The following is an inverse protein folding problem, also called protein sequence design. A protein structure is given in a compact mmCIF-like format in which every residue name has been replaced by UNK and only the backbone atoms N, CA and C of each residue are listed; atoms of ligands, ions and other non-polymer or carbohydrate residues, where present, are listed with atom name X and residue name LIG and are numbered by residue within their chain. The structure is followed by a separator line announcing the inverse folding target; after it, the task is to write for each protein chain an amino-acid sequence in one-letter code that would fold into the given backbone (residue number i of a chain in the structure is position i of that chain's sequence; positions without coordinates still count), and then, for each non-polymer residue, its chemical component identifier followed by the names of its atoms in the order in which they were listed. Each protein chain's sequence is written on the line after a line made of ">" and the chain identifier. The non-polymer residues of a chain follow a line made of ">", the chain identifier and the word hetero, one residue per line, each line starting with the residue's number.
data_IF_250684105079
#
_entry.id   IF_250684105079
#
_cell.length_a   1.000
_cell.length_b   1.000
_cell.length_c   1.000
_cell.angle_alpha   90.00
_cell.angle_beta   90.00
_cell.angle_gamma   90.00
#
_symmetry.space_group_name_H-M   'P 1'
#
loop_
_entity.id
_entity.type
_entity.pdbx_description
1 polymer ?
#
# COMPACT_ATOMS: atom_id res chain seq x y z
N UNK A 1 20.74 -10.32 53.34
CA UNK A 1 20.99 -10.47 51.55
C UNK A 1 19.98 -10.51 50.52
N UNK A 2 20.10 -9.47 49.99
CA UNK A 2 19.27 -9.23 49.12
C UNK A 2 19.92 -9.45 47.40
N UNK A 3 19.20 -9.83 46.74
CA UNK A 3 19.50 -9.80 45.10
C UNK A 3 19.64 -11.45 44.72
N UNK A 4 18.28 -12.31 44.13
CA UNK A 4 17.86 -12.81 43.22
C UNK A 4 17.01 -12.84 42.53
N UNK A 5 16.54 -11.83 41.88
CA UNK A 5 15.48 -11.57 41.01
C UNK A 5 15.25 -10.45 39.79
N UNK A 6 16.79 -10.78 39.50
CA UNK A 6 17.20 -10.13 37.77
C UNK A 6 17.36 -10.91 36.67
N UNK A 7 16.98 -12.15 36.98
CA UNK A 7 17.29 -12.73 35.95
C UNK A 7 15.89 -13.33 35.15
N UNK A 8 14.66 -13.40 35.56
CA UNK A 8 13.75 -13.89 34.77
C UNK A 8 12.66 -12.57 34.18
N UNK A 9 13.43 -11.13 34.24
CA UNK A 9 13.09 -10.06 33.81
C UNK A 9 13.04 -9.44 32.18
N UNK A 10 14.27 -9.82 31.68
CA UNK A 10 15.03 -9.58 30.69
C UNK A 10 14.45 -10.67 29.36
N UNK A 11 13.84 -11.82 29.79
CA UNK A 11 13.61 -12.65 28.59
C UNK A 11 11.93 -12.38 28.36
N UNK A 12 11.43 -12.09 29.27
CA UNK A 12 10.16 -11.66 28.99
C UNK A 12 9.68 -10.37 28.92
N UNK A 13 10.54 -9.37 29.05
CA UNK A 13 11.02 -8.11 28.53
C UNK A 13 10.78 -8.24 26.76
N UNK A 14 11.99 -8.99 26.49
CA UNK A 14 11.98 -9.00 25.19
C UNK A 14 10.83 -10.04 24.12
N UNK A 15 10.54 -10.91 25.52
CA UNK A 15 9.17 -11.86 24.04
C UNK A 15 7.97 -10.46 24.08
N UNK A 16 7.80 -9.83 24.93
CA UNK A 16 6.58 -8.57 25.20
C UNK A 16 7.02 -7.66 23.69
N UNK A 17 8.67 -7.23 23.85
CA UNK A 17 8.97 -6.62 22.50
C UNK A 17 8.87 -6.56 21.49
N UNK A 18 9.06 -8.05 21.43
CA UNK A 18 9.04 -8.39 20.06
C UNK A 18 7.48 -8.83 19.68
N UNK A 19 6.18 -9.11 20.28
CA UNK A 19 4.82 -9.40 20.38
C UNK A 19 3.95 -8.13 20.09
N UNK A 20 4.76 -6.85 20.69
CA UNK A 20 4.48 -5.66 20.55
C UNK A 20 4.91 -5.70 18.89
N UNK A 21 5.81 -5.46 18.73
CA UNK A 21 6.38 -5.18 17.60
C UNK A 21 5.42 -5.56 16.20
N UNK A 22 5.36 -7.17 16.61
CA UNK A 22 4.40 -7.86 15.85
C UNK A 22 2.66 -7.46 16.19
N UNK A 23 2.22 -7.37 16.76
CA UNK A 23 1.09 -6.44 16.91
C UNK A 23 1.31 -4.97 16.02
N UNK A 24 2.13 -4.21 15.98
CA UNK A 24 2.38 -3.15 15.52
C UNK A 24 1.98 -3.44 13.64
N UNK A 25 2.86 -4.21 13.33
CA UNK A 25 2.77 -4.90 11.78
C UNK A 25 1.53 -5.04 11.06
N UNK A 26 1.66 -6.21 12.27
CA UNK A 26 -0.23 -6.70 11.44
C UNK A 26 -1.41 -5.71 11.74
N UNK A 27 -1.18 -4.59 12.73
CA UNK A 27 -2.39 -3.66 12.75
C UNK A 27 -2.22 -2.98 11.31
N UNK A 28 -0.54 -2.67 11.24
CA UNK A 28 -0.44 -1.70 10.08
C UNK A 28 -0.27 -2.14 8.41
N UNK A 29 -0.87 -3.69 8.68
CA UNK A 29 -1.30 -4.65 7.70
C UNK A 29 -2.71 -4.57 7.12
N UNK A 30 -3.47 -4.61 8.25
CA UNK A 30 -4.84 -4.49 7.85
C UNK A 30 -5.39 -3.15 7.88
N UNK A 31 -4.75 -1.90 8.19
CA UNK A 31 -4.67 -0.40 7.82
C UNK A 31 -4.39 -0.28 5.87
N UNK A 32 -3.44 -1.27 5.52
CA UNK A 32 -2.76 -1.30 4.23
C UNK A 32 -4.00 -1.95 3.28
N UNK A 33 -4.64 -3.30 3.81
CA UNK A 33 -5.73 -4.11 3.20
C UNK A 33 -7.15 -2.86 2.51
N UNK A 34 -7.55 -2.44 3.91
CA UNK A 34 -8.46 -1.60 4.27
C UNK A 34 -8.35 -0.64 2.94
N UNK A 35 -7.62 0.02 3.10
CA UNK A 35 -6.49 1.56 2.00
C UNK A 35 -7.08 0.98 1.22
N UNK A 36 -6.41 -0.54 0.44
CA UNK A 36 -6.35 -0.61 -0.78
C UNK A 36 -8.18 -1.16 -1.28
N UNK A 37 -9.07 -1.56 -0.14
CA UNK A 37 -10.43 -2.04 -0.57
C UNK A 37 -11.27 -1.01 -1.04
N UNK A 38 -10.79 0.25 0.31
CA UNK A 38 -11.61 1.58 -0.24
C UNK A 38 -11.21 2.12 -1.66
N UNK A 39 -9.84 1.74 -2.18
CA UNK A 39 -9.58 2.20 -3.55
C UNK A 39 -10.24 2.24 -4.42
N UNK A 40 -10.41 0.45 -4.26
CA UNK A 40 -11.44 -0.27 -5.39
C UNK A 40 -13.05 -0.16 -5.50
N UNK A 41 -13.25 0.57 -3.88
CA UNK A 41 -15.00 0.96 -3.94
C UNK A 41 -14.37 2.36 -4.29
N UNK A 42 -13.93 3.03 -4.04
CA UNK A 42 -14.50 4.60 -4.42
C UNK A 42 -13.72 5.03 -5.99
N UNK A 43 -13.07 4.19 -6.67
CA UNK A 43 -12.89 4.27 -8.43
C UNK A 43 -13.15 3.30 -8.75
N UNK A 44 -14.52 4.18 -9.32
CA UNK A 44 -15.41 3.40 -10.75
C UNK A 44 -15.25 3.81 -11.83
N UNK A 45 -15.60 2.91 -12.98
CA UNK A 45 -15.17 3.12 -14.22
C UNK A 45 -16.15 4.44 -14.89
N UNK A 46 -17.26 4.94 -14.37
CA UNK A 46 -18.33 6.09 -14.60
C UNK A 46 -17.34 7.09 -14.56
N UNK A 47 -16.39 7.35 -13.24
CA UNK A 47 -15.69 8.98 -12.96
C UNK A 47 -14.74 8.91 -13.90
N UNK A 48 -14.04 7.80 -14.76
CA UNK A 48 -13.40 8.19 -15.84
C UNK A 48 -14.32 8.17 -17.40
N UNK A 49 -15.37 7.85 -17.49
CA UNK A 49 -16.43 8.25 -19.01
C UNK A 49 -16.02 9.61 -19.27
N UNK A 50 -15.99 10.62 -18.33
CA UNK A 50 -15.72 12.16 -18.89
C UNK A 50 -14.52 12.35 -19.45
N UNK A 51 -13.08 11.38 -18.64
CA UNK A 51 -12.13 11.03 -19.37
C UNK A 51 -11.68 10.55 -20.66
N UNK A 52 -13.00 10.25 -21.29
CA UNK A 52 -12.90 9.45 -22.55
C UNK A 52 -13.47 9.98 -23.91
N UNK A 53 -12.13 10.78 -24.61
CA UNK A 53 -12.93 11.33 -25.87
C UNK A 53 -13.68 11.04 -26.39
N UNK A 54 -14.75 11.61 -26.80
CA UNK A 54 -16.18 11.10 -27.53
C UNK A 54 -15.99 11.03 -29.01
N UNK A 55 -14.56 11.16 -29.71
CA UNK A 55 -14.45 11.01 -30.73
C UNK A 55 -12.84 10.12 -30.91
N UNK A 56 -13.13 9.26 -31.87
CA UNK A 56 -11.76 7.96 -32.20
C UNK A 56 -10.68 9.34 -32.80
N UNK A 57 -9.38 9.19 -32.21
CA UNK A 57 -8.58 10.01 -32.25
C UNK A 57 -8.12 9.54 -34.01
N UNK A 58 -8.16 11.23 -34.83
CA UNK A 58 -7.67 11.30 -36.68
C UNK A 58 -8.99 10.66 -36.90
N UNK A 59 -10.01 10.45 -36.74
CA UNK A 59 -11.31 9.88 -37.84
C UNK A 59 -12.12 10.94 -37.46
N UNK A 60 -12.21 11.83 -36.33
CA UNK A 60 -13.64 12.36 -36.24
C UNK A 60 -14.62 11.91 -35.89
N UNK A 61 -14.81 10.42 -35.85
CA UNK A 61 -15.95 9.19 -35.85
C UNK A 61 -16.37 8.87 -34.59
N UNK A 62 -17.42 9.67 -33.80
CA UNK A 62 -17.86 9.31 -32.69
C UNK A 62 -17.67 8.11 -32.17
N UNK A 63 -16.98 7.58 -31.15
CA UNK A 63 -16.62 6.50 -30.75
C UNK A 63 -18.37 5.87 -30.23
N UNK A 64 -18.52 4.53 -30.41
CA UNK A 64 -19.85 3.90 -29.52
C UNK A 64 -19.45 3.64 -28.23
N UNK A 65 -20.48 3.86 -27.63
CA UNK A 65 -20.17 3.67 -26.21
C UNK A 65 -20.15 2.60 -25.56
N UNK A 66 -20.36 1.60 -25.92
CA UNK A 66 -19.47 -0.02 -25.35
C UNK A 66 -18.04 -0.04 -25.37
N UNK A 67 -17.44 1.10 -26.47
CA UNK A 67 -16.16 1.30 -26.68
C UNK A 67 -15.58 2.30 -25.51
N UNK A 68 -16.42 3.30 -25.54
CA UNK A 68 -15.97 4.37 -24.18
C UNK A 68 -15.98 3.67 -22.86
N UNK A 69 -16.93 3.15 -22.55
CA UNK A 69 -17.68 1.91 -21.48
C UNK A 69 -15.60 1.30 -21.07
N UNK A 70 -15.44 0.59 -22.71
CA UNK A 70 -14.19 -0.12 -21.96
C UNK A 70 -12.87 0.22 -21.71
N UNK A 71 -12.94 1.66 -22.63
CA UNK A 71 -11.75 2.36 -22.20
C UNK A 71 -11.83 3.24 -20.67
N UNK A 72 -12.78 3.54 -20.22
CA UNK A 72 -12.56 4.02 -18.95
C UNK A 72 -12.49 2.91 -17.82
N UNK A 73 -13.23 1.50 -18.02
CA UNK A 73 -12.60 0.62 -17.07
C UNK A 73 -11.16 0.09 -17.48
N UNK A 74 -10.79 0.37 -18.23
CA UNK A 74 -9.04 0.59 -18.59
C UNK A 74 -8.07 1.27 -17.83
N UNK A 75 -8.80 3.16 -18.08
CA UNK A 75 -8.38 3.95 -17.12
C UNK A 75 -8.24 3.42 -15.82
N UNK A 76 -9.95 3.45 -15.25
CA UNK A 76 -10.08 2.93 -14.11
C UNK A 76 -9.08 1.90 -13.18
N UNK A 77 -8.68 0.62 -13.84
CA UNK A 77 -7.78 -0.37 -13.42
C UNK A 77 -6.27 0.21 -13.84
N UNK A 78 -6.05 1.20 -14.65
CA UNK A 78 -4.98 1.88 -13.98
C UNK A 78 -4.70 2.74 -12.96
N UNK A 79 -6.10 3.32 -12.84
CA UNK A 79 -5.69 3.87 -11.58
C UNK A 79 -5.72 3.59 -10.35
N UNK A 80 -6.24 2.29 -10.22
CA UNK A 80 -6.16 1.42 -9.07
C UNK A 80 -5.21 1.36 -8.76
N UNK A 81 -4.23 0.54 -9.63
CA UNK A 81 -3.02 -0.26 -10.25
C UNK A 81 -1.64 1.19 -9.49
N UNK A 82 -2.17 2.04 -10.01
CA UNK A 82 -1.41 3.22 -9.50
C UNK A 82 -1.28 3.55 -7.94
N UNK A 83 -2.30 3.95 -7.34
CA UNK A 83 -2.83 3.95 -6.32
C UNK A 83 -2.18 2.68 -5.57
N UNK A 84 -2.73 1.65 -5.75
CA UNK A 84 -2.12 0.20 -4.54
C UNK A 84 0.07 0.14 -5.04
N UNK A 85 0.36 0.82 -6.08
CA UNK A 85 1.86 0.91 -6.50
C UNK A 85 2.45 2.02 -5.32
N UNK A 86 1.44 2.60 -5.33
CA UNK A 86 2.01 3.94 -4.18
C UNK A 86 2.01 3.49 -2.81
N UNK A 87 0.96 2.75 -2.14
CA UNK A 87 0.43 2.11 -0.96
C UNK A 87 1.24 1.41 -0.42
N UNK A 88 1.87 0.67 -1.58
CA UNK A 88 2.66 -0.68 -0.91
C UNK A 88 4.29 -0.17 -1.23
N UNK A 89 4.24 1.21 -1.78
CA UNK A 89 5.80 1.47 -1.83
C UNK A 89 5.95 2.20 -0.57
N UNK A 90 5.32 3.26 -0.06
CA UNK A 90 4.77 4.05 1.09
C UNK A 90 4.92 2.56 2.34
N UNK A 91 4.26 1.62 2.21
CA UNK A 91 4.15 0.56 3.07
C UNK A 91 5.47 -0.14 3.41
N UNK A 92 6.47 -0.51 2.55
CA UNK A 92 7.87 -0.58 1.98
C UNK A 92 8.55 0.24 2.89
N UNK A 93 8.17 1.73 2.87
CA UNK A 93 9.40 3.32 3.19
C UNK A 93 9.14 2.64 4.65
N UNK A 94 7.93 2.48 5.31
CA UNK A 94 7.33 2.29 6.44
C UNK A 94 7.71 1.33 7.19
N UNK A 95 8.18 0.20 6.32
CA UNK A 95 8.67 -1.19 6.92
C UNK A 95 10.25 -0.73 7.58
N UNK A 96 10.95 -0.35 6.45
CA UNK A 96 12.45 0.00 6.22
C UNK A 96 13.00 1.12 7.32
N UNK A 97 11.89 1.76 7.40
CA UNK A 97 12.28 2.65 8.69
C UNK A 97 12.02 2.13 10.12
N UNK A 98 11.40 1.06 10.23
CA UNK A 98 11.59 0.20 11.29
C UNK A 98 12.65 -0.45 12.25
N UNK A 99 13.75 -0.46 10.83
CA UNK A 99 14.90 -1.55 10.73
C UNK A 99 15.88 -0.24 11.89
N UNK A 100 16.79 -0.34 12.56
CA UNK A 100 17.69 0.40 13.42
C UNK A 100 18.59 0.56 11.76
N UNK A 101 19.31 1.70 12.03
CA UNK A 101 19.90 2.71 11.38
C UNK A 101 21.26 1.92 10.51
N UNK A 102 21.66 0.57 11.12
CA UNK A 102 22.95 0.09 10.27
C UNK A 102 22.56 -0.52 10.01
N UNK A 103 21.24 -1.67 9.79
CA UNK A 103 20.80 -2.44 8.62
C UNK A 103 20.10 -1.43 7.28
N UNK A 104 20.12 -0.62 7.96
CA UNK A 104 19.43 0.33 6.36
C UNK A 104 20.57 0.67 5.56
N UNK A 105 21.93 0.37 5.96
CA UNK A 105 23.22 1.43 5.14
C UNK A 105 23.40 0.08 4.44
N UNK A 106 23.41 -1.13 4.44
CA UNK A 106 23.73 -1.70 2.99
C UNK A 106 23.27 -1.87 1.83
N UNK A 107 22.20 -0.81 1.43
CA UNK A 107 21.82 -0.43 0.13
C UNK A 107 22.33 0.70 -0.37
N UNK A 108 23.59 0.99 -0.23
CA UNK A 108 24.67 2.11 -0.21
C UNK A 108 26.30 1.68 -0.47
N UNK A 109 26.31 0.41 -0.99
CA UNK A 109 27.66 0.16 -1.24
C UNK A 109 27.33 -0.58 -2.77
N UNK A 110 28.01 -0.25 -3.48
CA UNK A 110 27.68 0.11 -5.11
C UNK A 110 28.35 -1.86 -5.45
#
# INVERSE_FOLDING_TARGET
>A
MTDFTKGCNAKEILANLKSDKQAVLMKKQEELVRALENIRETLTPDQFLDQVGFFAPKSGIPLPEWKRQQIAVKKCAEAIKQEEIKLLAQFDEWKSSQKPQWARMDRKIC
#
